data_IF_395878558957
#
_entry.id   IF_395878558957
#
_cell.length_a   1.000
_cell.length_b   1.000
_cell.length_c   1.000
_cell.angle_alpha   90.00
_cell.angle_beta   90.00
_cell.angle_gamma   90.00
#
_symmetry.space_group_name_H-M   'P 1'
#
loop_
_entity.id
_entity.type
_entity.pdbx_description
1 polymer ?
#
# COMPACT_ATOMS: atom_id res chain seq x y z
N UNK A 1 8.66 -4.89 3.07
CA UNK A 1 10.15 -5.36 3.49
C UNK A 1 10.70 -4.44 2.18
N UNK A 2 9.98 -3.39 1.55
CA UNK A 2 10.55 -2.75 0.12
C UNK A 2 10.08 -2.75 -1.49
N UNK A 3 9.16 -4.94 -0.83
CA UNK A 3 8.79 -5.47 -2.05
C UNK A 3 6.93 -5.17 -1.71
N UNK A 4 5.94 -5.29 -2.74
CA UNK A 4 5.26 -5.38 -2.68
C UNK A 4 4.61 -6.98 -2.62
N UNK A 5 4.09 -7.95 -2.15
CA UNK A 5 3.76 -9.33 -1.78
C UNK A 5 2.22 -9.52 -1.14
N UNK A 6 2.37 -10.55 -0.99
CA UNK A 6 0.56 -10.87 -0.20
C UNK A 6 0.48 -10.74 1.33
N UNK A 7 1.92 -10.43 1.88
CA UNK A 7 2.06 -10.03 3.54
C UNK A 7 1.73 -8.51 3.48
N UNK A 8 1.78 -7.45 2.66
CA UNK A 8 1.44 -6.18 2.91
C UNK A 8 -0.46 -6.23 2.48
N UNK A 9 -0.97 -7.08 1.79
CA UNK A 9 -2.54 -7.63 1.91
C UNK A 9 -2.72 -7.84 3.25
N UNK A 10 -2.10 -9.08 4.26
CA UNK A 10 -2.29 -9.50 5.36
C UNK A 10 -2.34 -8.46 6.39
N UNK A 11 -1.19 -7.57 6.31
CA UNK A 11 -1.13 -6.52 7.14
C UNK A 11 -2.48 -5.18 7.48
N UNK A 12 -2.80 -4.93 6.18
CA UNK A 12 -3.57 -3.80 5.83
C UNK A 12 -4.84 -4.51 6.63
N UNK A 13 -5.64 -5.91 5.73
CA UNK A 13 -6.40 -6.46 6.82
C UNK A 13 -6.53 -6.84 8.38
N UNK A 14 -5.28 -7.15 8.84
CA UNK A 14 -4.86 -7.56 10.10
C UNK A 14 -5.16 -6.12 10.91
N UNK A 15 -4.55 -4.67 10.47
CA UNK A 15 -4.76 -3.50 11.29
C UNK A 15 -6.96 -3.23 11.12
N UNK A 16 -7.03 -3.39 9.80
CA UNK A 16 -8.85 -3.41 9.87
C UNK A 16 -9.77 -3.68 10.71
N UNK A 17 -9.21 -5.21 10.73
CA UNK A 17 -10.61 -6.18 11.00
C UNK A 17 -9.91 -6.66 12.57
N UNK A 18 -8.46 -6.78 12.69
CA UNK A 18 -8.25 -7.42 13.73
C UNK A 18 -7.83 -7.00 14.94
N UNK A 19 -7.43 -5.50 15.20
CA UNK A 19 -6.58 -4.55 15.86
C UNK A 19 -4.74 -5.22 15.23
N UNK A 20 -4.41 -5.00 14.34
CA UNK A 20 -3.30 -6.27 14.24
C UNK A 20 -1.94 -4.27 14.65
N UNK A 21 -1.35 -4.40 14.16
CA UNK A 21 -0.21 -3.70 13.93
C UNK A 21 -0.33 -2.51 13.71
N UNK A 22 0.06 -1.33 13.38
CA UNK A 22 -0.15 -0.15 12.78
C UNK A 22 0.68 -0.12 11.98
N UNK A 23 0.80 0.58 10.62
CA UNK A 23 2.00 0.97 9.66
C UNK A 23 3.46 1.25 10.30
N UNK A 24 4.23 1.11 9.78
CA UNK A 24 5.79 1.95 9.61
C UNK A 24 5.58 3.41 8.79
N UNK A 25 4.68 2.70 7.44
CA UNK A 25 4.67 3.96 6.95
C UNK A 25 2.60 4.15 6.32
N UNK A 26 2.39 5.11 6.45
CA UNK A 26 0.97 5.16 6.43
C UNK A 26 0.39 5.25 4.97
N UNK A 27 1.41 6.15 3.95
CA UNK A 27 0.89 6.24 3.11
C UNK A 27 1.09 4.57 2.04
N UNK A 28 1.83 3.70 2.56
CA UNK A 28 2.25 2.61 1.99
C UNK A 28 0.72 1.73 2.02
N UNK A 29 0.23 1.88 3.13
CA UNK A 29 -1.03 1.12 3.31
C UNK A 29 -2.30 2.02 2.59
N UNK A 30 -2.15 2.60 2.25
CA UNK A 30 -3.29 2.97 1.08
C UNK A 30 -2.40 3.15 -0.21
N UNK A 31 -2.81 1.70 -0.97
CA UNK A 31 -1.91 1.45 -2.27
C UNK A 31 -2.83 1.73 -3.41
N UNK A 32 -4.10 2.40 -3.23
CA UNK A 32 -4.79 2.61 -4.05
C UNK A 32 -5.02 4.67 -4.61
N UNK A 33 -3.90 4.81 -3.56
CA UNK A 33 -4.07 6.42 -3.69
C UNK A 33 -4.65 7.00 -3.49
N UNK A 34 -6.04 6.89 -2.13
CA UNK A 34 -7.37 7.19 -2.44
C UNK A 34 -7.23 8.12 -1.38
N UNK A 35 -6.84 8.49 -0.22
CA UNK A 35 -6.32 9.24 0.33
C UNK A 35 -7.41 8.51 1.68
N UNK A 36 -7.41 7.34 1.58
CA UNK A 36 -8.34 6.59 2.78
C UNK A 36 -7.34 4.77 2.97
N UNK A 37 -7.33 4.13 4.53
CA UNK A 37 -7.12 3.01 4.84
C UNK A 37 -8.32 2.37 4.41
N UNK A 38 -8.51 1.58 3.85
CA UNK A 38 -10.02 0.58 3.86
C UNK A 38 -9.66 -0.22 3.26
N UNK A 39 -11.05 -1.33 2.62
CA UNK A 39 -11.00 -2.26 1.81
C UNK A 39 -10.44 -2.73 0.71
N UNK A 40 -10.57 -1.50 0.34
CA UNK A 40 -9.77 -1.21 -1.30
C UNK A 40 -8.38 -1.79 -1.61
N UNK A 41 -7.81 -1.08 -0.07
CA UNK A 41 -6.34 -1.35 -0.70
C UNK A 41 -5.29 -2.76 -0.66
N UNK A 42 -6.17 -3.69 -0.10
CA UNK A 42 -5.67 -4.81 0.27
C UNK A 42 -6.25 -5.92 -1.06
N UNK A 43 -7.43 -5.36 -1.53
CA UNK A 43 -8.04 -5.64 -3.00
C UNK A 43 -7.44 -4.91 -3.99
N UNK A 44 -6.45 -4.12 -3.69
CA UNK A 44 -5.81 -3.52 -5.41
C UNK A 44 -4.45 -4.19 -4.89
N UNK A 45 -3.99 -4.35 -3.66
CA UNK A 45 -2.43 -6.01 -3.70
C UNK A 45 -3.12 -6.70 -4.30
N UNK A 46 -3.54 -7.74 -3.77
CA UNK A 46 -4.66 -9.00 -4.55
C UNK A 46 -4.85 -8.56 -5.98
N UNK A 47 -5.41 -8.44 -6.63
CA UNK A 47 -5.90 -8.01 -7.92
C UNK A 47 -4.29 -7.39 -8.76
N UNK A 48 -3.34 -7.03 -8.58
CA UNK A 48 -2.34 -6.69 -8.80
C UNK A 48 -1.16 -7.69 -9.11
N UNK A 49 -0.92 -8.77 -7.64
CA UNK A 49 -0.53 -9.89 -7.52
C UNK A 49 -0.76 -10.86 -8.30
N UNK A 50 -2.64 -11.48 -8.19
CA UNK A 50 -3.09 -12.51 -8.82
C UNK A 50 -3.76 -12.45 -10.13
N UNK A 51 -4.38 -11.18 -10.22
CA UNK A 51 -5.37 -10.90 -11.44
C UNK A 51 -5.29 -10.07 -12.94
N UNK A 52 -3.89 -9.54 -12.80
CA UNK A 52 -2.80 -8.78 -13.92
C UNK A 52 -3.36 -7.46 -13.94
N UNK A 53 -4.32 -7.28 -12.75
CA UNK A 53 -4.25 -5.62 -12.32
C UNK A 53 -3.27 -4.65 -12.51
N UNK A 54 -3.48 -3.14 -12.48
CA UNK A 54 -2.72 -2.02 -12.55
C UNK A 54 -1.76 -2.05 -11.39
N UNK A 55 -0.49 -1.43 -11.89
CA UNK A 55 0.35 -1.50 -10.39
C UNK A 55 0.23 -0.72 -9.66
N UNK A 56 0.46 -0.41 -8.39
CA UNK A 56 0.42 0.63 -7.39
C UNK A 56 0.88 1.70 -7.96
N UNK A 57 -0.10 3.04 -7.61
CA UNK A 57 0.73 4.35 -8.24
C UNK A 57 1.69 4.58 -7.73
N UNK A 58 2.97 5.94 -8.43
CA UNK A 58 3.74 5.99 -7.41
C UNK A 58 3.87 7.10 -6.11
N UNK A 59 4.51 6.68 -5.35
CA UNK A 59 5.98 6.10 -5.37
C UNK A 59 5.16 4.68 -5.25
N UNK A 60 5.85 3.68 -5.31
CA UNK A 60 5.05 2.36 -5.68
C UNK A 60 6.59 1.37 -6.01
N UNK A 61 5.93 0.34 -5.85
CA UNK A 61 7.14 -1.06 -6.67
C UNK A 61 7.84 -0.60 -7.80
N UNK A 62 7.25 -0.20 -8.65
CA UNK A 62 7.92 0.09 -10.50
C UNK A 62 8.21 1.28 -10.50
N UNK A 63 8.29 2.40 -9.86
CA UNK A 63 7.73 3.85 -9.32
C UNK A 63 8.08 4.75 -8.63
N UNK A 64 9.23 5.43 -8.16
CA UNK A 64 9.81 6.10 -7.40
C UNK A 64 9.65 7.40 -7.82
N UNK A 65 8.40 7.95 -8.48
CA UNK A 65 7.69 9.01 -8.86
C UNK A 65 7.24 9.58 -7.40
N UNK A 66 6.88 10.37 -7.82
CA UNK A 66 6.44 12.05 -6.75
C UNK A 66 4.82 11.54 -6.58
N UNK A 67 4.30 11.40 -5.10
CA UNK A 67 3.18 10.97 -4.63
C UNK A 67 2.00 11.74 -5.09
N UNK A 68 0.36 11.74 -5.96
CA UNK A 68 0.18 12.45 -5.96
C UNK A 68 -0.90 12.87 -5.42
N UNK A 69 -1.05 11.81 -4.22
CA UNK A 69 -2.08 12.63 -3.18
C UNK A 69 -1.51 11.89 -1.85
N UNK A 70 -0.17 13.49 -1.56
CA UNK A 70 0.84 13.61 -0.11
C UNK A 70 -0.07 13.80 0.99
N UNK A 71 -1.42 12.68 1.22
CA UNK A 71 -2.50 13.60 2.29
C UNK A 71 -1.63 12.78 3.48
N UNK A 72 -1.40 11.77 3.51
CA UNK A 72 -1.02 10.36 4.19
C UNK A 72 0.28 10.75 4.31
N UNK A 73 1.72 11.08 5.37
CA UNK A 73 2.61 11.17 5.70
C UNK A 73 3.25 9.64 5.64
N UNK A 74 4.49 9.80 5.04
CA UNK A 74 5.39 8.76 5.15
C UNK A 74 6.89 8.55 5.46
N UNK A 75 7.34 8.68 7.07
CA UNK A 75 8.71 9.05 7.21
C UNK A 75 10.14 8.44 6.38
N UNK A 76 9.72 7.25 5.54
CA UNK A 76 10.64 6.89 4.60
C UNK A 76 9.65 6.01 3.87
N UNK A 77 10.20 5.95 2.50
CA UNK A 77 10.23 4.92 1.38
C UNK A 77 11.47 4.76 0.95
N UNK A 78 11.40 3.68 1.13
CA UNK A 78 12.82 2.83 0.27
C UNK A 78 12.22 2.58 -1.19
N UNK A 79 12.33 3.16 -1.95
CA UNK A 79 12.28 2.80 -3.30
C UNK A 79 13.64 1.65 -3.66
N UNK A 80 13.32 0.72 -4.79
CA UNK A 80 13.91 -0.11 -5.08
C UNK A 80 15.39 0.60 -6.01
#
# INVERSE_FOLDING_TARGET
DGSTNIGDAILVLSHLFSSGPGFACAAAADVNDDAAIDIGDPIFVLAYLFSMGPPPPPPGPSDCGIDPTPVIDCASYPCP
#
